data_IF_034374696564
#
_entry.id   IF_034374696564
#
_cell.length_a   1.000
_cell.length_b   1.000
_cell.length_c   1.000
_cell.angle_alpha   90.00
_cell.angle_beta   90.00
_cell.angle_gamma   90.00
#
_symmetry.space_group_name_H-M   'P 1'
#
loop_
_entity.id
_entity.type
_entity.pdbx_description
1 polymer ?
#
# COMPACT_ATOMS: atom_id res chain seq x y z
N UNK A 1 -5.99 13.14 -18.82
CA UNK A 1 -5.53 12.49 -18.38
C UNK A 1 -4.20 12.68 -17.67
N UNK A 2 -3.07 13.20 -17.94
CA UNK A 2 -2.01 13.63 -17.43
C UNK A 2 -2.23 14.32 -16.06
N UNK A 3 -3.06 15.31 -15.51
CA UNK A 3 -3.45 15.78 -14.42
C UNK A 3 -4.02 15.22 -13.60
N UNK A 4 -5.26 14.14 -13.94
CA UNK A 4 -5.59 13.17 -13.36
C UNK A 4 -4.30 12.00 -12.28
N UNK A 5 -3.52 11.83 -13.27
CA UNK A 5 -2.93 10.78 -12.73
C UNK A 5 -1.63 11.78 -11.95
N UNK A 6 -1.48 13.01 -11.69
CA UNK A 6 -0.63 13.87 -10.80
C UNK A 6 -1.44 14.43 -10.07
N UNK A 7 -2.76 14.40 -9.66
CA UNK A 7 -3.96 14.78 -8.98
C UNK A 7 -4.10 13.75 -8.06
N UNK A 8 -4.00 12.14 -8.17
CA UNK A 8 -3.82 10.93 -7.60
C UNK A 8 -2.63 10.59 -7.04
N UNK A 9 -1.34 10.74 -7.54
CA UNK A 9 -0.30 10.80 -6.88
C UNK A 9 -0.17 11.59 -5.78
N UNK A 10 -0.48 12.84 -6.11
CA UNK A 10 -0.77 13.46 -4.97
C UNK A 10 -1.39 13.33 -3.88
N UNK A 11 -2.69 12.92 -4.16
CA UNK A 11 -3.94 12.30 -3.03
C UNK A 11 -3.20 10.79 -2.33
N UNK A 12 -3.01 10.15 -2.80
CA UNK A 12 -1.97 8.59 -2.57
C UNK A 12 -1.06 9.19 -1.43
N UNK A 13 -0.25 10.01 -2.08
CA UNK A 13 0.74 10.76 -0.99
C UNK A 13 0.14 10.79 0.57
N UNK A 14 -0.78 11.82 0.52
CA UNK A 14 -0.93 12.55 1.75
C UNK A 14 -2.44 11.32 2.12
N UNK A 15 -3.25 10.44 1.34
CA UNK A 15 -3.62 9.34 1.79
C UNK A 15 -3.56 8.29 2.99
N UNK A 16 -2.11 7.83 2.70
CA UNK A 16 -1.26 7.09 3.13
C UNK A 16 -1.29 7.36 4.60
N UNK A 17 -0.45 8.38 4.55
CA UNK A 17 -0.13 9.29 6.37
C UNK A 17 -1.56 8.97 6.85
N UNK A 18 -2.20 9.94 6.11
CA UNK A 18 -3.77 9.89 6.69
C UNK A 18 -4.51 8.68 7.36
N UNK A 19 -4.07 7.46 6.52
CA UNK A 19 -4.68 6.37 7.42
C UNK A 19 -4.02 6.38 8.54
N UNK A 20 -2.39 5.93 8.50
CA UNK A 20 -1.99 5.60 9.64
C UNK A 20 -2.47 6.26 10.59
N UNK A 21 -2.08 7.71 10.75
CA UNK A 21 -2.18 8.51 12.03
C UNK A 21 -3.64 8.21 12.93
N UNK A 22 -3.29 8.97 14.03
CA UNK A 22 -5.00 9.47 14.94
C UNK A 22 -5.26 10.66 14.23
N UNK A 23 -6.28 11.36 13.36
CA UNK A 23 -6.60 12.17 12.89
C UNK A 23 -8.07 12.93 14.13
N UNK A 24 -8.12 13.94 14.14
CA UNK A 24 -8.96 14.66 15.59
C UNK A 24 -9.35 15.67 14.87
N UNK A 25 -11.31 15.03 14.41
CA UNK A 25 -12.11 16.02 13.95
C UNK A 25 -12.31 16.89 15.17
N UNK A 26 -12.86 17.84 15.40
CA UNK A 26 -13.52 18.57 16.74
C UNK A 26 -13.49 17.98 18.08
N UNK A 27 -11.85 17.69 18.56
CA UNK A 27 -11.75 16.72 19.67
C UNK A 27 -12.53 14.94 19.45
N UNK A 28 -12.61 14.75 18.55
CA UNK A 28 -12.94 13.06 18.32
C UNK A 28 -11.91 12.56 17.69
N UNK A 29 -11.87 11.35 17.88
CA UNK A 29 -10.82 10.53 17.10
C UNK A 29 -11.04 10.20 16.24
N UNK A 30 -11.13 10.13 14.93
CA UNK A 30 -11.71 10.30 13.26
C UNK A 30 -11.41 8.38 13.29
N UNK A 31 -12.70 7.40 13.00
CA UNK A 31 -12.91 6.48 13.01
C UNK A 31 -12.18 5.61 12.08
N UNK A 32 -11.15 4.65 12.13
CA UNK A 32 -11.16 3.82 11.22
C UNK A 32 -11.65 3.47 9.73
N UNK A 33 -12.77 3.38 10.04
CA UNK A 33 -14.16 2.80 9.56
C UNK A 33 -14.14 3.94 8.32
N UNK A 34 -14.58 4.85 8.72
CA UNK A 34 -14.39 6.72 8.22
C UNK A 34 -13.35 6.47 7.14
N UNK A 35 -12.00 6.65 7.29
CA UNK A 35 -10.88 6.81 6.79
C UNK A 35 -11.01 5.15 5.33
N UNK A 36 -11.72 4.45 5.60
CA UNK A 36 -11.85 2.92 4.98
C UNK A 36 -12.97 3.38 3.59
N UNK A 37 -13.52 4.31 3.90
CA UNK A 37 -15.24 4.70 3.41
C UNK A 37 -14.68 5.88 1.92
N UNK A 38 -13.85 7.00 2.73
CA UNK A 38 -13.11 7.82 1.81
C UNK A 38 -12.19 6.93 0.93
N UNK A 39 -11.37 6.10 0.97
CA UNK A 39 -10.44 4.97 0.50
C UNK A 39 -11.27 4.16 -0.94
N UNK A 40 -12.76 3.91 -0.67
CA UNK A 40 -13.68 3.28 -1.37
C UNK A 40 -14.33 4.26 -2.30
N UNK A 41 -14.46 5.12 -2.09
CA UNK A 41 -14.69 6.33 -2.34
C UNK A 41 -14.05 7.02 -3.50
N UNK A 42 -12.81 7.32 -3.03
CA UNK A 42 -11.71 7.64 -3.92
C UNK A 42 -11.40 6.49 -5.18
N UNK A 43 -11.64 5.56 -4.80
CA UNK A 43 -11.23 4.27 -5.98
C UNK A 43 -11.92 4.16 -6.61
N UNK A 44 -13.64 4.32 -6.28
CA UNK A 44 -14.64 4.84 -7.44
C UNK A 44 -14.57 5.73 -7.81
N UNK A 45 -14.19 6.88 -7.88
CA UNK A 45 -13.60 8.78 -7.63
C UNK A 45 -12.84 7.77 -9.52
N UNK A 46 -11.69 7.12 -9.25
CA UNK A 46 -10.73 6.48 -10.37
C UNK A 46 -11.71 5.95 -10.87
N UNK A 47 -12.17 4.78 -11.22
CA UNK A 47 -13.12 4.05 -11.82
C UNK A 47 -13.97 4.86 -12.36
N UNK A 48 -14.28 5.88 -12.19
CA UNK A 48 -15.19 6.62 -12.89
C UNK A 48 -14.63 8.02 -13.97
N UNK A 49 -13.50 8.32 -13.02
CA UNK A 49 -12.04 9.13 -14.03
C UNK A 49 -11.80 8.70 -15.03
N UNK A 50 -11.37 7.38 -15.09
CA UNK A 50 -10.69 6.85 -15.94
C UNK A 50 -11.79 6.19 -17.11
N UNK A 51 -13.03 5.92 -17.20
CA UNK A 51 -13.78 5.81 -18.07
C UNK A 51 -14.30 3.82 -17.76
N UNK A 52 -13.81 3.06 -16.57
CA UNK A 52 -13.90 1.89 -16.45
C UNK A 52 -15.19 1.72 -15.49
N UNK A 53 -15.71 2.43 -15.26
CA UNK A 53 -16.89 2.13 -14.52
C UNK A 53 -18.06 0.79 -14.98
N UNK A 54 -17.86 -0.27 -14.31
CA UNK A 54 -18.90 -1.04 -15.11
C UNK A 54 -20.55 -1.37 -15.20
N UNK A 55 -20.68 -1.52 -16.53
CA UNK A 55 -22.33 -1.36 -17.10
C UNK A 55 -22.25 -2.78 -16.96
N UNK A 56 -21.84 -4.17 -16.62
CA UNK A 56 -21.93 -5.21 -17.00
C UNK A 56 -22.22 -6.10 -14.99
N UNK A 57 -22.46 -6.86 -14.86
CA UNK A 57 -22.21 -7.65 -13.22
C UNK A 57 -21.00 -7.83 -13.32
N UNK A 58 -20.28 -8.67 -13.94
CA UNK A 58 -19.28 -9.51 -14.05
C UNK A 58 -18.21 -8.16 -13.91
N UNK A 59 -18.15 -6.77 -14.71
CA UNK A 59 -17.29 -5.81 -13.87
C UNK A 59 -17.64 -5.63 -12.63
N UNK A 60 -18.60 -5.64 -12.15
CA UNK A 60 -18.67 -5.06 -10.95
C UNK A 60 -18.07 -5.78 -9.92
N UNK A 61 -18.49 -7.10 -9.86
CA UNK A 61 -17.44 -8.13 -9.09
C UNK A 61 -15.69 -7.70 -9.59
N UNK A 62 -15.61 -7.29 -10.49
CA UNK A 62 -14.23 -7.17 -10.92
C UNK A 62 -13.50 -5.87 -9.80
N UNK A 63 -14.44 -5.26 -9.78
CA UNK A 63 -14.16 -3.62 -9.60
C UNK A 63 -14.22 -3.81 -8.17
N UNK A 64 -15.14 -4.98 -7.37
CA UNK A 64 -15.36 -4.84 -5.88
C UNK A 64 -14.19 -5.51 -5.70
N UNK A 65 -13.39 -6.77 -6.30
CA UNK A 65 -12.69 -7.66 -6.16
C UNK A 65 -11.17 -6.55 -5.91
N UNK A 66 -11.03 -5.76 -7.04
CA UNK A 66 -10.04 -4.95 -7.04
C UNK A 66 -9.87 -4.00 -5.74
N UNK A 67 -10.90 -3.45 -5.51
CA UNK A 67 -11.18 -2.45 -4.81
C UNK A 67 -10.57 -3.39 -3.27
N UNK A 68 -10.96 -4.46 -2.98
CA UNK A 68 -11.41 -5.15 -1.95
C UNK A 68 -9.84 -5.63 -1.71
N UNK A 69 -8.80 -6.09 -2.65
CA UNK A 69 -7.15 -6.11 -2.22
C UNK A 69 -6.68 -5.00 -2.62
N UNK A 70 -7.12 -3.45 -2.69
CA UNK A 70 -5.87 -2.19 -2.72
C UNK A 70 -6.46 -1.91 -1.16
N UNK A 71 -7.68 -2.11 -0.69
CA UNK A 71 -7.72 -2.02 0.75
C UNK A 71 -6.93 -2.80 1.51
N UNK A 72 -7.18 -4.34 1.21
CA UNK A 72 -6.09 -5.11 2.02
C UNK A 72 -4.50 -4.48 1.93
N UNK A 73 -4.29 -4.23 0.35
CA UNK A 73 -2.62 -3.99 0.47
C UNK A 73 -2.54 -2.16 1.60
N UNK A 74 -3.95 -1.40 1.32
CA UNK A 74 -3.20 -0.29 2.27
C UNK A 74 -3.26 -0.26 3.31
N UNK A 75 -4.28 -1.55 4.23
CA UNK A 75 -4.54 -1.30 5.33
C UNK A 75 -3.19 -2.02 6.50
N UNK A 76 -2.26 -2.78 5.62
CA UNK A 76 -1.07 -3.32 6.16
C UNK A 76 0.13 -1.81 6.57
N UNK A 77 0.15 -1.49 8.12
CA UNK A 77 1.14 -0.56 8.61
C UNK A 77 2.31 -0.80 8.64
N UNK A 78 3.19 -0.32 7.66
CA UNK A 78 4.48 -0.37 7.55
C UNK A 78 5.39 0.19 8.52
N UNK A 79 4.98 0.47 9.77
CA UNK A 79 6.00 0.83 10.63
C UNK A 79 6.77 -0.28 11.50
N UNK A 80 6.03 -1.42 11.30
CA UNK A 80 5.88 -2.49 11.94
C UNK A 80 6.81 -3.74 10.67
N UNK A 81 7.43 -3.27 9.65
CA UNK A 81 8.29 -3.80 8.71
C UNK A 81 9.40 -3.52 8.13
N UNK A 82 9.39 -2.30 8.53
CA UNK A 82 11.18 -1.75 8.41
C UNK A 82 11.64 -1.17 9.90
N UNK A 83 11.90 -2.01 10.57
CA UNK A 83 12.69 -2.19 11.85
C UNK A 83 14.14 -2.81 11.53
N UNK A 84 14.95 -2.02 11.43
CA UNK A 84 16.62 -2.88 11.18
C UNK A 84 16.65 -2.40 12.59
N UNK A 85 16.15 -3.33 13.47
CA UNK A 85 17.12 -3.52 14.95
C UNK A 85 16.69 -5.28 15.55
N UNK A 86 18.24 -5.89 15.76
CA UNK A 86 18.24 -7.04 15.89
C UNK A 86 17.37 -7.57 16.91
N UNK A 87 17.44 -6.28 17.92
CA UNK A 87 17.33 -6.45 19.87
C UNK A 87 15.89 -6.77 19.92
N UNK A 88 14.62 -6.40 19.16
CA UNK A 88 13.33 -6.00 19.16
C UNK A 88 12.44 -7.13 19.09
N UNK A 89 11.20 -7.45 20.14
CA UNK A 89 10.33 -8.42 20.27
C UNK A 89 9.97 -8.45 18.60
N UNK A 90 9.43 -9.38 18.10
CA UNK A 90 8.30 -10.43 17.32
C UNK A 90 7.20 -9.32 17.33
N UNK A 91 6.88 -7.67 16.82
CA UNK A 91 5.97 -7.37 17.06
C UNK A 91 5.19 -7.17 15.46
N UNK A 92 4.52 -7.73 15.47
CA UNK A 92 2.86 -8.02 14.59
C UNK A 92 3.37 -7.66 12.78
N UNK A 93 4.16 -8.68 12.31
CA UNK A 93 4.27 -9.16 11.24
C UNK A 93 2.77 -10.12 10.94
N UNK A 94 2.16 -9.71 9.51
CA UNK A 94 0.51 -10.82 9.78
C UNK A 94 1.04 -11.63 9.39
N UNK A 95 0.73 -12.95 10.49
CA UNK A 95 0.71 -14.00 10.79
C UNK A 95 1.58 -15.15 9.43
N UNK A 96 0.46 -15.06 8.63
CA UNK A 96 1.54 -15.62 7.04
C UNK A 96 3.01 -14.86 6.78
N UNK A 97 3.32 -14.00 6.66
CA UNK A 97 4.30 -13.58 6.38
C UNK A 97 5.29 -13.86 7.08
N UNK A 98 4.96 -13.84 8.27
CA UNK A 98 6.04 -13.88 9.05
C UNK A 98 6.14 -15.50 9.68
N UNK A 99 5.60 -16.20 9.06
CA UNK A 99 5.60 -18.01 8.45
C UNK A 99 6.55 -18.31 7.43
N UNK A 100 6.11 -17.13 6.14
CA UNK A 100 7.34 -17.59 4.97
C UNK A 100 8.35 -17.40 5.31
N UNK A 101 8.38 -16.26 6.06
CA UNK A 101 10.31 -15.43 6.79
C UNK A 101 10.76 -16.37 7.43
N UNK A 102 9.84 -17.20 8.37
CA UNK A 102 10.47 -17.83 9.36
C UNK A 102 11.05 -18.98 8.39
N UNK A 103 10.37 -19.81 7.71
CA UNK A 103 11.03 -20.85 6.67
C UNK A 103 12.11 -20.83 5.64
N UNK A 104 12.34 -19.58 5.27
CA UNK A 104 13.06 -18.86 4.27
C UNK A 104 14.33 -18.91 5.16
N UNK A 105 14.26 -18.03 6.02
CA UNK A 105 15.67 -17.44 7.28
C UNK A 105 15.76 -17.69 8.45
N UNK A 106 14.78 -18.45 8.75
CA UNK A 106 14.94 -19.65 9.72
C UNK A 106 14.48 -18.47 11.29
N UNK A 107 14.31 -18.90 12.38
CA UNK A 107 13.59 -18.04 13.44
C UNK A 107 14.64 -16.98 13.76
N UNK A 108 14.33 -15.73 14.11
CA UNK A 108 15.12 -14.80 14.83
C UNK A 108 16.09 -14.00 13.10
N UNK A 109 16.37 -14.41 12.43
CA UNK A 109 16.68 -13.80 11.33
C UNK A 109 16.62 -13.17 10.09
N UNK A 110 15.02 -12.79 9.98
CA UNK A 110 14.27 -11.94 9.20
C UNK A 110 14.33 -10.74 9.87
N UNK A 111 14.73 -10.33 10.87
CA UNK A 111 14.84 -8.93 10.86
C UNK A 111 16.04 -8.06 10.35
N UNK A 112 16.50 -8.85 9.95
CA UNK A 112 18.08 -7.86 8.68
C UNK A 112 17.36 -7.11 7.90
N UNK A 113 17.93 -6.81 6.93
CA UNK A 113 17.36 -5.92 5.17
C UNK A 113 16.86 -6.87 4.28
N UNK A 114 17.37 -7.88 4.13
CA UNK A 114 17.05 -8.85 2.97
C UNK A 114 15.53 -9.38 4.16
N UNK A 115 15.13 -9.65 4.96
CA UNK A 115 14.02 -10.01 5.59
C UNK A 115 12.75 -8.95 5.67
N UNK A 116 12.99 -7.64 5.98
CA UNK A 116 12.24 -6.54 6.13
C UNK A 116 12.16 -6.39 4.70
N UNK A 117 13.07 -6.69 3.36
CA UNK A 117 12.85 -6.43 2.12
C UNK A 117 12.04 -7.24 1.56
N UNK A 118 12.31 -8.81 2.14
CA UNK A 118 11.26 -10.07 1.73
C UNK A 118 10.16 -9.83 1.98
N UNK A 119 9.73 -9.51 3.19
CA UNK A 119 8.77 -8.87 3.94
C UNK A 119 7.90 -8.11 3.56
N UNK A 120 8.14 -6.84 2.67
CA UNK A 120 7.58 -5.90 1.94
C UNK A 120 7.31 -6.54 1.17
N UNK A 121 7.95 -7.09 0.36
CA UNK A 121 7.66 -8.19 -0.97
C UNK A 121 6.49 -8.90 -0.81
N UNK A 122 6.26 -9.79 -0.32
CA UNK A 122 5.24 -10.84 0.69
C UNK A 122 4.35 -9.81 0.78
N UNK A 123 4.19 -8.94 1.73
CA UNK A 123 3.05 -7.99 2.03
C UNK A 123 2.53 -7.40 1.33
N UNK A 124 3.10 -7.09 0.41
CA UNK A 124 2.29 -6.36 -1.03
C UNK A 124 2.35 -6.88 -2.33
N UNK A 125 3.69 -7.35 -2.87
CA UNK A 125 2.82 -7.57 -4.06
C UNK A 125 1.77 -9.27 -4.14
N UNK A 126 1.86 -9.74 -3.10
CA UNK A 126 0.86 -10.58 -3.09
C UNK A 126 -1.15 -9.95 -3.46
N UNK A 127 -0.95 -8.84 -2.41
CA UNK A 127 -2.38 -7.84 -2.57
C UNK A 127 -2.06 -7.37 -3.60
N UNK A 128 -1.26 -6.96 -4.45
CA UNK A 128 -0.81 -6.22 -5.06
C UNK A 128 -1.05 -6.99 -7.18
N UNK A 129 -1.18 -8.52 -7.19
CA UNK A 129 -1.32 -9.20 -8.06
C UNK A 129 -2.79 -9.51 -7.73
N UNK A 130 -3.33 -9.98 -6.93
CA UNK A 130 -4.82 -10.11 -6.65
C UNK A 130 -5.80 -9.14 -7.10
N UNK A 131 -5.16 -8.01 -6.70
CA UNK A 131 -5.62 -6.58 -6.88
C UNK A 131 -5.45 -6.14 -8.26
N UNK A 132 -4.79 -6.93 -9.22
CA UNK A 132 -4.36 -6.79 -10.58
C UNK A 132 -5.41 -7.56 -11.81
N UNK A 133 -5.48 -8.97 -11.17
CA UNK A 133 -6.10 -9.94 -12.10
C UNK A 133 -7.21 -9.26 -12.38
N UNK A 134 -8.03 -9.21 -11.62
CA UNK A 134 -9.24 -8.43 -12.48
C UNK A 134 -9.69 -7.11 -12.31
N UNK A 135 -8.39 -6.53 -12.96
CA UNK A 135 -8.30 -5.15 -13.99
C UNK A 135 -8.12 -5.18 -14.77
N UNK A 136 -8.27 -4.50 -15.77
CA UNK A 136 -8.29 -4.37 -16.82
C UNK A 136 -6.85 -4.14 -17.60
N UNK A 137 -5.73 -3.34 -16.81
CA UNK A 137 -4.82 -3.71 -17.41
C UNK A 137 -3.62 -4.15 -16.02
N UNK A 138 -2.60 -4.35 -15.94
CA UNK A 138 -2.18 -5.60 -15.10
C UNK A 138 -0.78 -4.84 -14.46
N UNK A 139 -0.86 -3.08 -14.39
CA UNK A 139 0.14 -2.47 -14.41
C UNK A 139 0.13 -2.31 -12.63
N UNK A 140 -1.03 -2.35 -12.05
CA UNK A 140 -1.42 -2.52 -10.56
C UNK A 140 0.09 -3.55 -10.07
N UNK A 141 0.48 -4.53 -10.65
CA UNK A 141 1.19 -5.36 -10.09
C UNK A 141 2.07 -4.99 -9.55
N UNK A 142 2.76 -4.12 -10.33
CA UNK A 142 3.90 -3.23 -9.92
C UNK A 142 3.91 -2.56 -8.50
N UNK A 143 2.64 -2.27 -7.97
CA UNK A 143 2.74 -1.63 -6.58
C UNK A 143 3.08 -2.50 -5.27
N UNK A 144 3.32 -3.62 -5.77
CA UNK A 144 3.82 -5.21 -4.62
C UNK A 144 5.06 -4.65 -4.41
N UNK A 145 5.98 -3.75 -5.79
CA UNK A 145 7.37 -3.80 -5.46
C UNK A 145 7.82 -2.23 -4.94
N UNK A 146 6.93 -1.33 -5.60
CA UNK A 146 7.07 0.04 -4.81
C UNK A 146 7.54 0.29 -3.44
N UNK A 147 6.77 -0.49 -2.51
CA UNK A 147 6.97 -0.63 -1.22
C UNK A 147 8.49 -0.91 -0.84
N UNK A 148 8.67 -1.96 -0.96
CA UNK A 148 10.15 -2.28 -1.07
C UNK A 148 11.18 -1.63 -1.34
N UNK A 149 10.88 -0.34 -2.29
CA UNK A 149 11.96 0.21 -3.37
C UNK A 149 11.84 1.64 -2.97
N UNK A 150 10.82 1.83 -2.23
CA UNK A 150 10.69 3.15 -1.48
C UNK A 150 11.44 3.41 -0.02
N UNK A 151 10.96 2.46 0.71
CA UNK A 151 11.63 2.17 2.16
C UNK A 151 13.56 2.03 1.69
N UNK A 152 13.44 1.28 0.94
CA UNK A 152 15.01 1.23 0.72
C UNK A 152 15.81 2.16 0.12
N UNK A 153 15.14 3.15 -0.64
CA UNK A 153 15.82 4.64 -1.29
C UNK A 153 15.86 5.46 -0.16
N UNK A 154 15.00 4.86 0.52
CA UNK A 154 14.75 6.77 1.57
C UNK A 154 15.57 6.20 2.80
N UNK A 155 15.71 4.59 2.87
CA UNK A 155 16.96 4.39 4.40
C UNK A 155 18.09 4.77 3.53
N UNK A 156 18.78 4.55 2.42
CA UNK A 156 19.53 5.09 1.86
C UNK A 156 19.63 6.26 1.78
N UNK A 157 19.02 7.47 1.48
CA UNK A 157 19.34 8.70 1.39
C UNK A 157 18.94 9.65 2.30
N UNK A 158 18.06 8.85 3.60
CA UNK A 158 17.67 9.61 4.70
C UNK A 158 17.92 9.05 5.81
N UNK A 159 19.51 8.10 6.21
CA UNK A 159 19.44 7.32 7.31
C UNK A 159 19.54 7.57 8.31
N UNK A 160 20.36 9.51 8.25
CA UNK A 160 20.25 10.10 9.35
C UNK A 160 19.18 11.27 9.96
N UNK A 161 18.22 10.75 9.24
CA UNK A 161 17.08 11.33 9.73
C UNK A 161 16.28 10.42 10.54
N UNK A 162 15.05 11.19 10.97
CA UNK A 162 14.09 10.23 11.87
C UNK A 162 13.04 10.24 10.87
N UNK A 163 12.82 10.87 9.99
CA UNK A 163 11.64 10.60 8.75
C UNK A 163 11.56 9.93 7.81
N UNK A 164 12.85 8.52 7.73
CA UNK A 164 12.89 8.02 6.39
C UNK A 164 11.40 7.00 6.11
N UNK A 165 11.01 6.19 7.17
CA UNK A 165 9.65 6.03 7.15
C UNK A 165 8.47 6.52 6.83
N UNK A 166 8.40 7.90 7.20
CA UNK A 166 7.64 8.67 7.08
C UNK A 166 7.77 8.97 4.95
N UNK A 167 8.94 9.11 4.46
CA UNK A 167 9.03 9.45 3.54
C UNK A 167 8.73 8.57 2.51
N UNK A 168 9.34 7.30 3.22
CA UNK A 168 8.60 6.52 2.33
C UNK A 168 7.04 5.94 2.07
N UNK A 169 6.26 5.68 2.72
CA UNK A 169 4.73 6.06 3.08
C UNK A 169 4.87 7.36 1.95
N UNK A 170 5.05 8.52 1.91
CA UNK A 170 4.54 9.85 0.91
C UNK A 170 4.97 9.00 -0.31
N UNK A 171 6.28 8.23 -0.86
CA UNK A 171 6.66 8.42 -1.84
C UNK A 171 5.68 7.32 -2.43
N UNK A 172 5.52 5.77 -1.44
CA UNK A 172 4.88 4.70 -1.93
C UNK A 172 2.75 4.94 -2.08
N UNK A 173 2.97 5.41 -1.05
CA UNK A 173 1.21 6.12 -1.45
C UNK A 173 1.38 6.71 -2.75
N UNK A 174 1.98 7.56 -3.07
CA UNK A 174 2.01 8.37 -4.37
C UNK A 174 2.22 7.44 -5.39
N UNK A 175 2.91 6.30 -5.58
CA UNK A 175 3.30 5.62 -6.31
C UNK A 175 1.79 4.49 -6.73
N UNK A 176 1.11 4.54 -5.59
CA UNK A 176 0.31 3.00 -5.57
C UNK A 176 -1.44 3.46 -6.13
N UNK A 177 -1.54 4.88 -5.85
CA UNK A 177 -2.61 5.95 -6.51
C UNK A 177 -2.12 5.76 -7.65
N UNK A 178 -1.11 6.20 -7.98
CA UNK A 178 -0.66 6.60 -9.89
C UNK A 178 -0.87 5.30 -10.56
N UNK A 179 -0.39 3.61 -10.15
CA UNK A 179 -0.48 2.96 -10.65
C UNK A 179 -1.75 2.63 -10.72
N UNK A 180 -2.74 2.45 -9.99
CA UNK A 180 -4.26 2.09 -9.97
C UNK A 180 -5.04 2.93 -10.57
N UNK A 181 -4.99 4.40 -10.52
CA UNK A 181 -5.16 5.43 -11.74
C UNK A 181 -4.86 4.87 -12.78
N UNK A 182 -3.41 4.25 -13.50
CA UNK A 182 -3.33 4.32 -14.66
C UNK A 182 -3.49 2.87 -15.30
N UNK A 183 -3.97 2.23 -14.07
CA UNK A 183 -4.76 0.46 -14.72
C UNK A 183 -5.99 0.36 -14.92
N UNK A 184 -6.73 1.88 -14.09
CA UNK A 184 -8.31 2.47 -15.12
C UNK A 184 -8.66 2.90 -15.81
N UNK A 185 -7.30 3.56 -16.57
CA UNK A 185 -7.48 4.75 -17.29
C UNK A 185 -6.93 3.91 -18.81
N UNK A 186 -8.66 4.27 -19.80
CA UNK A 186 -7.78 3.56 -21.37
C UNK A 186 -7.95 4.98 -21.93
#
# INVERSE_FOLDING_TARGET
MAYWALLFFFIGSLFRRFLGREVFIKGKKLPRIVKNILLVLLCLLMYWIGGSFPKEWIGWLCMIWAIGWFFRFNNHTHGDYWILDETKPDEERSWWVGKVLKLIFGKGKYYNFEGNFMGLMLGYLVPSILASITMPHHWFWFAGITAPVCYTICEMILKFTGRRTEMAEYAHGACMFLLFFLNVVV
#
